data_IF_989654478953
#
_entry.id   IF_989654478953
#
_cell.length_a   1.000
_cell.length_b   1.000
_cell.length_c   1.000
_cell.angle_alpha   90.00
_cell.angle_beta   90.00
_cell.angle_gamma   90.00
#
_symmetry.space_group_name_H-M   'P 1'
#
loop_
_entity.id
_entity.type
_entity.pdbx_description
1 polymer ?
#
# COMPACT_ATOMS: atom_id res chain seq x y z
N UNK A 1 -5.21 -26.27 8.73
CA UNK A 1 -4.06 -25.06 8.53
C UNK A 1 -3.40 -24.84 10.03
N UNK A 2 -1.76 -24.81 10.07
CA UNK A 2 -0.81 -24.75 10.35
C UNK A 2 -0.49 -22.74 10.96
N UNK A 3 -0.11 -22.91 9.37
CA UNK A 3 0.98 -22.11 9.39
C UNK A 3 0.43 -20.50 9.44
N UNK A 4 -0.59 -20.18 8.77
CA UNK A 4 -1.66 -18.84 9.26
C UNK A 4 -2.57 -18.83 10.63
N UNK A 5 -2.12 -17.95 11.36
CA UNK A 5 -2.51 -18.08 12.49
C UNK A 5 -3.83 -17.30 12.60
N UNK A 6 -3.63 -15.73 12.29
CA UNK A 6 -4.80 -14.86 11.96
C UNK A 6 -4.72 -13.72 10.77
N UNK A 7 -6.07 -13.79 9.80
CA UNK A 7 -5.73 -12.97 8.55
C UNK A 7 -7.13 -12.07 8.68
N UNK A 8 -6.48 -10.86 8.29
CA UNK A 8 -7.35 -9.81 8.23
C UNK A 8 -7.53 -9.50 6.28
N UNK A 9 -8.77 -8.85 6.05
CA UNK A 9 -9.11 -8.11 4.91
C UNK A 9 -9.08 -6.99 5.53
N UNK A 10 -8.60 -5.61 4.64
CA UNK A 10 -8.79 -4.24 5.14
C UNK A 10 -10.20 -3.84 4.05
N UNK A 11 -11.40 -3.49 4.55
CA UNK A 11 -12.81 -3.20 4.08
C UNK A 11 -12.64 -1.36 3.39
N UNK A 12 -11.52 -0.89 4.29
CA UNK A 12 -11.40 0.33 3.28
C UNK A 12 -10.68 0.37 2.42
N UNK A 13 -9.88 -0.27 1.91
CA UNK A 13 -9.48 -0.70 0.45
C UNK A 13 -10.49 -1.50 -0.53
N UNK A 14 -11.64 -1.37 -0.27
CA UNK A 14 -12.44 -2.96 -0.70
C UNK A 14 -12.34 -3.82 -0.79
N UNK A 15 -11.89 -4.49 0.56
CA UNK A 15 -11.35 -6.07 0.87
C UNK A 15 -10.14 -6.76 0.11
N UNK A 16 -10.08 -6.56 -0.90
CA UNK A 16 -8.95 -7.36 -2.29
C UNK A 16 -7.99 -6.62 -2.58
N UNK A 17 -7.35 -5.04 -2.11
CA UNK A 17 -6.63 -4.62 -2.54
C UNK A 17 -5.19 -4.97 -1.34
N UNK A 18 -5.93 -5.02 -0.33
CA UNK A 18 -5.05 -5.21 0.64
C UNK A 18 -5.36 -6.45 1.87
N UNK A 19 -4.67 -7.16 1.97
CA UNK A 19 -4.78 -7.98 3.02
C UNK A 19 -3.35 -8.14 3.68
N UNK A 20 -3.87 -8.80 5.34
CA UNK A 20 -2.09 -9.27 6.33
C UNK A 20 -3.00 -10.00 6.87
N UNK A 21 -1.70 -10.99 6.96
CA UNK A 21 -1.71 -12.04 8.25
C UNK A 21 -0.35 -12.35 8.81
N UNK A 22 -1.01 -13.19 10.12
CA UNK A 22 0.49 -13.57 11.27
C UNK A 22 0.31 -14.80 10.69
N UNK A 23 1.55 -15.48 10.87
CA UNK A 23 2.04 -16.45 10.34
C UNK A 23 3.12 -16.90 11.02
N UNK A 24 3.14 -18.22 11.63
CA UNK A 24 4.25 -18.79 11.60
C UNK A 24 5.67 -19.00 10.62
N UNK A 25 6.94 -18.84 10.97
CA UNK A 25 8.15 -18.42 11.06
C UNK A 25 9.12 -19.10 11.66
N UNK A 26 9.20 -20.79 11.68
CA UNK A 26 9.96 -21.67 12.60
C UNK A 26 11.02 -21.91 11.70
N UNK A 27 11.40 -21.80 10.46
CA UNK A 27 12.43 -21.86 9.55
C UNK A 27 12.67 -20.21 8.80
N UNK A 28 13.86 -19.87 8.78
CA UNK A 28 13.72 -18.40 8.48
C UNK A 28 12.84 -18.67 6.73
N UNK A 29 12.12 -17.71 6.81
CA UNK A 29 11.00 -17.57 5.71
C UNK A 29 9.98 -18.62 5.32
N UNK A 30 9.59 -19.14 5.96
CA UNK A 30 8.55 -20.62 6.08
C UNK A 30 7.28 -19.36 5.61
N UNK A 31 7.28 -18.48 6.55
CA UNK A 31 6.01 -17.67 5.56
C UNK A 31 5.79 -17.12 4.61
N UNK A 32 6.86 -17.09 3.61
CA UNK A 32 6.32 -17.37 2.07
C UNK A 32 5.87 -18.36 1.56
N UNK A 33 5.60 -19.46 2.42
CA UNK A 33 4.45 -20.59 1.68
C UNK A 33 3.04 -20.40 2.25
N UNK A 34 2.96 -19.73 3.48
CA UNK A 34 2.10 -19.15 4.02
C UNK A 34 1.27 -17.99 3.28
N UNK A 35 2.34 -17.17 2.69
CA UNK A 35 2.16 -16.05 1.64
C UNK A 35 1.47 -16.69 0.32
N UNK A 36 1.84 -17.56 0.12
CA UNK A 36 1.38 -18.30 -1.13
C UNK A 36 0.01 -18.72 -1.10
N UNK A 37 0.14 -19.77 -0.40
CA UNK A 37 -1.18 -20.36 -0.02
C UNK A 37 -2.11 -19.21 0.06
N UNK A 38 -2.37 -17.95 0.60
CA UNK A 38 -3.04 -17.28 1.02
C UNK A 38 -3.76 -16.68 -0.30
N UNK A 39 -2.65 -16.65 -1.29
CA UNK A 39 -2.69 -15.43 -2.79
C UNK A 39 -3.62 -16.69 -3.52
N UNK A 40 -3.61 -17.89 -2.96
CA UNK A 40 -4.00 -19.24 -3.93
C UNK A 40 -5.37 -19.07 -3.54
N UNK A 41 -6.01 -18.87 -2.51
CA UNK A 41 -6.90 -19.28 -2.31
C UNK A 41 -8.33 -19.08 -2.00
N UNK A 42 -9.06 -19.17 -2.82
CA UNK A 42 -10.70 -18.79 -3.52
C UNK A 42 -10.86 -16.83 -3.91
N UNK A 43 -11.48 -16.14 -2.74
CA UNK A 43 -11.43 -14.58 -2.82
C UNK A 43 -10.38 -14.03 -2.76
N UNK A 44 -9.28 -14.77 -1.66
CA UNK A 44 -8.02 -14.48 -1.20
C UNK A 44 -7.31 -13.84 -2.03
N UNK A 45 -7.15 -14.84 -3.21
CA UNK A 45 -6.36 -14.57 -4.57
C UNK A 45 -6.60 -13.55 -5.43
N UNK A 46 -7.64 -12.81 -4.90
CA UNK A 46 -8.18 -11.34 -5.68
C UNK A 46 -6.83 -10.41 -4.85
N UNK A 47 -6.66 -10.62 -3.94
CA UNK A 47 -5.73 -9.82 -2.83
C UNK A 47 -4.57 -9.42 -3.90
N UNK A 48 -4.06 -7.81 -3.24
CA UNK A 48 -3.29 -7.25 -4.65
C UNK A 48 -1.89 -6.95 -3.59
N UNK A 49 -1.85 -6.68 -2.45
CA UNK A 49 -0.83 -6.16 -1.69
C UNK A 49 -1.13 -7.38 -0.30
N UNK A 50 -0.01 -8.11 0.27
CA UNK A 50 -0.14 -8.96 1.30
C UNK A 50 0.77 -8.51 2.19
N UNK A 51 0.18 -8.21 3.43
CA UNK A 51 1.68 -8.11 4.35
C UNK A 51 1.45 -9.34 5.22
N UNK A 52 2.75 -9.62 5.50
CA UNK A 52 2.89 -11.02 6.55
C UNK A 52 3.99 -10.33 7.83
N UNK A 53 3.91 -10.99 8.44
CA UNK A 53 4.57 -10.99 10.21
C UNK A 53 4.41 -12.09 11.02
N UNK A 54 5.59 -12.49 11.07
CA UNK A 54 5.25 -13.48 12.76
C UNK A 54 4.74 -12.65 13.54
N UNK A 55 5.08 -12.05 14.25
CA UNK A 55 5.02 -11.12 15.28
C UNK A 55 3.70 -11.20 16.12
N UNK A 56 3.66 -11.06 17.10
CA UNK A 56 2.60 -10.90 18.00
C UNK A 56 2.07 -9.35 18.27
N UNK A 57 1.77 -9.04 16.82
CA UNK A 57 0.94 -7.58 16.73
C UNK A 57 -0.31 -8.04 16.48
N UNK A 58 -1.21 -6.97 16.60
CA UNK A 58 -2.60 -6.38 16.37
C UNK A 58 -2.86 -6.40 14.77
N UNK A 59 -2.97 -7.00 13.99
CA UNK A 59 -2.75 -6.71 12.09
C UNK A 59 -4.21 -6.01 12.01
N UNK A 60 -5.66 -6.05 12.91
CA UNK A 60 -6.92 -5.09 12.79
C UNK A 60 -6.26 -4.00 12.70
N UNK A 61 -5.29 -3.33 13.48
CA UNK A 61 -4.83 -1.74 13.91
C UNK A 61 -3.63 -1.54 13.05
N UNK A 62 -3.70 -1.26 11.53
CA UNK A 62 -3.13 -0.94 10.34
C UNK A 62 -1.54 -0.35 10.67
N UNK A 63 -1.93 0.96 11.51
CA UNK A 63 -0.91 1.92 12.08
C UNK A 63 0.05 1.29 13.02
N UNK A 64 0.04 0.41 13.74
CA UNK A 64 0.86 -0.92 14.60
C UNK A 64 1.23 -1.70 13.45
N UNK A 65 0.74 -2.32 12.29
CA UNK A 65 0.83 -3.39 11.87
C UNK A 65 2.27 -2.57 11.17
N UNK A 66 2.15 -1.43 10.30
CA UNK A 66 2.91 -0.89 9.41
C UNK A 66 4.01 -0.55 9.77
N UNK A 67 4.16 0.00 11.26
CA UNK A 67 5.07 0.47 11.55
C UNK A 67 6.10 -0.97 11.78
N UNK A 68 5.63 -1.87 12.65
CA UNK A 68 6.45 -2.91 12.85
C UNK A 68 6.96 -3.58 11.64
N UNK A 69 6.20 -4.05 10.78
CA UNK A 69 6.60 -4.37 9.67
C UNK A 69 7.91 -3.27 9.12
N UNK A 70 7.78 -2.32 8.91
CA UNK A 70 8.74 -1.33 7.92
C UNK A 70 10.19 -1.06 9.25
N UNK A 71 9.70 -1.66 10.49
CA UNK A 71 11.13 -1.85 11.79
C UNK A 71 11.76 -3.11 11.40
N UNK A 72 11.58 -3.79 10.24
CA UNK A 72 12.17 -5.16 10.05
C UNK A 72 12.27 -5.80 8.76
N UNK A 73 11.69 -4.89 7.81
CA UNK A 73 12.00 -5.42 6.73
C UNK A 73 12.80 -5.24 5.68
N UNK A 74 13.89 -5.96 5.39
CA UNK A 74 14.61 -5.80 4.73
C UNK A 74 13.98 -6.08 3.16
N UNK A 75 14.36 -4.65 2.34
CA UNK A 75 13.79 -4.45 0.76
C UNK A 75 14.28 -5.29 0.17
N UNK A 76 15.45 -5.44 -0.09
CA UNK A 76 16.30 -6.57 -0.95
C UNK A 76 15.93 -7.80 -0.58
N UNK A 77 15.14 -8.19 -0.19
CA UNK A 77 14.87 -10.02 0.16
C UNK A 77 13.77 -10.06 0.85
N UNK A 78 12.57 -9.26 1.19
CA UNK A 78 11.53 -9.10 1.80
C UNK A 78 10.16 -8.63 0.95
N UNK A 79 10.24 -7.66 0.19
CA UNK A 79 9.04 -7.90 -0.79
C UNK A 79 9.28 -8.58 -2.15
N UNK A 80 8.23 -9.11 -2.15
CA UNK A 80 8.13 -10.28 -3.46
C UNK A 80 7.29 -9.81 -4.41
N UNK A 81 7.43 -9.12 -5.56
CA UNK A 81 6.91 -8.89 -6.61
C UNK A 81 6.07 -9.99 -7.49
N UNK A 82 5.11 -10.29 -7.75
CA UNK A 82 4.54 -11.27 -8.86
C UNK A 82 4.33 -10.29 -10.12
N UNK A 83 4.87 -10.25 -10.96
CA UNK A 83 4.96 -9.45 -12.35
C UNK A 83 3.73 -9.96 -12.92
N UNK A 84 3.39 -9.73 -14.00
CA UNK A 84 2.08 -10.38 -15.33
C UNK A 84 1.34 -11.20 -14.99
N UNK A 85 0.67 -11.22 -13.99
CA UNK A 85 -0.34 -11.89 -13.04
C UNK A 85 -1.97 -11.88 -13.52
N UNK A 86 -2.76 -12.48 -13.09
CA UNK A 86 -4.45 -11.90 -12.92
C UNK A 86 -4.54 -11.26 -12.29
N UNK A 87 -5.37 -10.29 -12.05
CA UNK A 87 -5.71 -9.47 -11.27
C UNK A 87 -7.67 -8.95 -11.29
N UNK A 88 -7.90 -8.06 -9.88
CA UNK A 88 -9.15 -8.00 -9.91
C UNK A 88 -9.85 -7.25 -11.44
N UNK A 89 -11.16 -7.63 -11.44
CA UNK A 89 -11.59 -6.92 -12.87
C UNK A 89 -12.02 -5.48 -12.49
N UNK A 90 -12.24 -5.47 -11.13
CA UNK A 90 -12.24 -3.79 -10.75
C UNK A 90 -11.24 -3.19 -10.34
N UNK A 91 -9.95 -3.54 -10.58
CA UNK A 91 -8.82 -3.18 -10.17
C UNK A 91 -7.93 -2.42 -11.64
N UNK A 92 -8.72 -1.09 -11.81
CA UNK A 92 -7.43 0.11 -12.83
C UNK A 92 -6.20 0.16 -12.75
N UNK A 93 -5.63 -0.40 -11.70
CA UNK A 93 -3.99 -0.06 -11.80
C UNK A 93 -3.35 -0.84 -12.54
N UNK A 94 -3.58 -2.33 -12.97
CA UNK A 94 -2.97 -2.90 -14.29
C UNK A 94 -3.04 -2.20 -15.61
N UNK A 95 -2.29 -3.19 -16.57
CA UNK A 95 -2.18 -2.46 -17.62
C UNK A 95 -3.01 -3.15 -18.62
N UNK A 96 -3.94 -3.60 -18.23
CA UNK A 96 -5.25 -4.03 -18.88
C UNK A 96 -6.57 -4.75 -18.13
N UNK A 97 -7.44 -4.72 -18.37
CA UNK A 97 -8.80 -5.31 -17.80
C UNK A 97 -7.95 -7.40 -16.90
N UNK A 98 -8.01 -7.24 -15.95
CA UNK A 98 -7.47 -9.09 -15.38
C UNK A 98 -6.40 -9.19 -15.37
N UNK A 99 -5.08 -8.27 -15.86
CA UNK A 99 -4.09 -8.23 -16.15
C UNK A 99 -3.34 -7.19 -14.87
N UNK A 100 -2.22 -7.64 -13.93
CA UNK A 100 -1.47 -6.77 -13.38
C UNK A 100 -0.44 -7.57 -12.62
N UNK A 101 -0.56 -7.17 -11.31
CA UNK A 101 0.74 -7.90 -10.06
C UNK A 101 0.43 -7.53 -8.67
N UNK A 102 0.65 -9.04 -8.27
CA UNK A 102 0.75 -8.50 -7.06
C UNK A 102 1.78 -8.43 -6.50
N UNK A 103 1.80 -7.87 -5.06
CA UNK A 103 2.93 -8.09 -4.00
C UNK A 103 2.98 -9.05 -2.75
N UNK A 104 3.78 -9.35 -2.03
CA UNK A 104 3.85 -9.90 -0.73
C UNK A 104 4.90 -9.18 0.12
N UNK A 105 4.77 -8.40 1.23
CA UNK A 105 5.77 -8.07 1.98
C UNK A 105 6.12 -8.40 3.31
N UNK A 106 6.53 -9.03 3.72
CA UNK A 106 7.43 -9.69 5.05
C UNK A 106 8.25 -8.97 5.69
N UNK A 107 7.48 -8.50 7.48
CA UNK A 107 8.25 -8.09 8.06
C UNK A 107 8.35 -8.91 8.93
N UNK A 108 9.16 -9.64 9.19
CA UNK A 108 9.55 -11.11 10.09
C UNK A 108 10.91 -10.37 11.20
N UNK A 109 10.64 -11.42 12.29
CA UNK A 109 11.37 -11.95 13.44
C UNK A 109 11.22 -10.52 14.72
N UNK A 110 11.59 -11.36 15.53
CA UNK A 110 11.53 -11.02 17.09
C UNK A 110 12.03 -9.38 17.18
N UNK A 111 13.35 -9.10 16.74
CA UNK A 111 14.21 -8.05 16.70
C UNK A 111 13.67 -6.70 15.61
N UNK A 112 13.75 -5.60 15.86
CA UNK A 112 13.87 -3.97 14.82
C UNK A 112 14.93 -4.17 14.85
N UNK A 113 15.68 -3.80 13.29
CA UNK A 113 16.12 -3.80 12.39
C UNK A 113 16.38 -2.23 12.48
N UNK A 114 15.73 -1.25 12.63
CA UNK A 114 15.77 0.09 12.24
C UNK A 114 14.93 0.82 13.45
N UNK A 115 15.56 2.00 13.52
CA UNK A 115 14.29 3.21 14.17
C UNK A 115 13.70 3.69 13.12
N UNK A 116 12.54 4.55 13.12
CA UNK A 116 11.88 4.89 12.31
C UNK A 116 11.74 6.27 12.18
N UNK A 117 11.95 7.70 11.07
CA UNK A 117 12.08 8.58 11.44
C UNK A 117 10.49 8.98 11.41
N UNK A 118 10.21 10.33 12.07
CA UNK A 118 8.97 10.79 12.61
C UNK A 118 8.84 12.29 12.52
N UNK A 119 9.83 12.71 11.68
CA UNK A 119 10.40 13.78 11.32
C UNK A 119 10.63 14.39 10.08
N UNK A 120 10.02 15.35 9.42
CA UNK A 120 11.15 15.27 8.37
C UNK A 120 11.32 17.12 8.24
N UNK A 121 12.95 16.83 7.40
CA UNK A 121 13.42 17.76 7.66
C UNK A 121 14.42 17.83 6.35
N UNK A 122 14.47 18.91 5.51
CA UNK A 122 15.01 19.54 4.42
C UNK A 122 14.13 20.04 3.09
N UNK A 123 15.15 20.64 2.21
CA UNK A 123 14.07 21.20 0.80
C UNK A 123 13.26 20.42 0.32
N UNK A 124 12.02 20.51 -0.10
CA UNK A 124 11.53 19.83 -1.05
C UNK A 124 11.77 19.87 -2.99
N UNK A 125 12.27 19.40 -3.37
CA UNK A 125 11.79 19.69 -4.94
C UNK A 125 10.64 19.69 -5.11
N UNK A 126 10.99 20.84 -6.34
CA UNK A 126 10.24 22.00 -7.34
C UNK A 126 8.92 21.32 -7.79
N UNK A 127 8.73 20.21 -7.96
CA UNK A 127 7.28 19.27 -8.06
C UNK A 127 6.90 18.72 -7.13
N UNK A 128 7.00 18.75 -5.99
CA UNK A 128 7.04 18.09 -4.51
C UNK A 128 6.24 19.27 -3.50
N UNK A 129 5.27 18.97 -2.84
CA UNK A 129 4.73 20.01 -1.74
C UNK A 129 4.03 19.71 -0.35
N UNK A 130 4.52 19.71 0.42
CA UNK A 130 3.52 19.31 1.74
C UNK A 130 3.61 17.73 2.24
N UNK A 131 4.76 18.55 2.65
CA UNK A 131 5.86 17.04 3.28
C UNK A 131 4.88 16.40 4.77
N UNK A 132 4.30 15.08 4.49
CA UNK A 132 3.34 14.80 5.75
C UNK A 132 3.97 13.11 6.64
N UNK A 133 4.41 13.25 7.47
CA UNK A 133 4.91 12.26 8.21
C UNK A 133 3.39 11.42 9.23
N UNK A 134 2.59 10.94 7.90
CA UNK A 134 1.34 9.94 8.36
C UNK A 134 1.32 8.97 9.55
N UNK A 135 2.55 7.79 8.83
CA UNK A 135 3.16 7.21 10.27
C UNK A 135 4.57 7.06 10.67
N UNK A 136 5.34 6.60 11.31
CA UNK A 136 7.07 6.57 11.47
C UNK A 136 7.03 5.78 10.31
N UNK A 137 8.49 6.40 9.10
CA UNK A 137 8.78 5.87 8.30
C UNK A 137 8.30 5.99 7.36
N UNK A 138 7.16 7.00 7.13
CA UNK A 138 6.22 6.68 6.27
C UNK A 138 5.54 8.41 5.48
N UNK A 139 6.38 8.78 4.68
CA UNK A 139 6.24 9.95 4.20
C UNK A 139 5.11 10.56 3.39
N UNK A 140 4.58 11.18 3.33
CA UNK A 140 3.41 11.05 2.19
C UNK A 140 3.37 12.70 1.47
N UNK A 141 4.22 12.78 0.41
CA UNK A 141 4.18 14.11 -0.44
C UNK A 141 3.12 13.99 -1.51
N UNK A 142 2.98 15.48 -1.51
CA UNK A 142 1.88 15.91 -2.52
C UNK A 142 2.68 15.99 -3.42
N UNK A 143 2.84 15.37 -4.73
CA UNK A 143 3.54 15.18 -6.21
C UNK A 143 2.56 16.44 -7.04
N UNK A 144 3.16 16.72 -8.45
CA UNK A 144 2.46 17.18 -9.28
C UNK A 144 2.04 15.99 -10.22
N UNK A 145 0.65 16.28 -11.08
CA UNK A 145 0.14 15.43 -11.55
C UNK A 145 0.85 14.49 -12.14
N UNK A 146 0.76 13.12 -12.45
CA UNK A 146 1.50 11.99 -13.45
C UNK A 146 1.55 12.37 -14.75
N UNK A 147 0.16 12.80 -15.23
CA UNK A 147 0.25 13.34 -16.72
C UNK A 147 1.43 14.16 -17.04
N UNK A 148 1.90 15.07 -15.70
CA UNK A 148 2.97 16.39 -16.36
C UNK A 148 4.29 16.24 -15.66
N UNK A 149 4.35 15.19 -15.07
CA UNK A 149 5.30 14.46 -14.40
C UNK A 149 5.67 13.04 -14.01
N UNK A 150 6.12 12.56 -15.35
CA UNK A 150 5.50 10.80 -14.89
C UNK A 150 6.52 10.19 -14.43
N UNK A 151 8.32 10.54 -14.55
CA UNK A 151 9.63 10.32 -13.52
C UNK A 151 9.67 10.55 -12.38
N UNK A 152 8.81 11.52 -11.70
CA UNK A 152 8.83 11.83 -10.44
C UNK A 152 8.94 11.13 -9.35
N UNK A 153 7.85 9.89 -9.26
CA UNK A 153 8.44 8.76 -7.82
C UNK A 153 9.92 8.21 -8.13
N UNK A 154 10.56 8.10 -9.42
CA UNK A 154 11.78 7.37 -9.47
C UNK A 154 12.77 8.77 -9.32
N UNK A 155 12.60 10.07 -9.50
CA UNK A 155 13.41 11.02 -9.44
C UNK A 155 13.60 11.28 -7.37
N UNK A 156 12.38 11.19 -6.71
CA UNK A 156 12.41 10.95 -5.34
C UNK A 156 12.85 10.39 -5.11
N UNK A 157 12.65 8.75 -5.60
CA UNK A 157 13.76 7.78 -4.96
C UNK A 157 15.36 8.13 -5.01
N UNK A 158 16.14 8.40 -6.16
CA UNK A 158 17.25 8.94 -6.31
C UNK A 158 17.73 10.33 -5.72
N UNK A 159 16.94 10.85 -4.92
CA UNK A 159 16.95 12.00 -4.53
C UNK A 159 17.83 11.73 -2.71
N UNK A 160 18.80 12.33 -2.56
CA UNK A 160 19.62 12.31 -1.28
C UNK A 160 18.76 13.00 0.07
N UNK A 161 18.00 14.20 0.02
CA UNK A 161 16.60 14.51 0.93
C UNK A 161 16.14 13.36 1.50
N UNK A 162 15.35 12.37 0.71
CA UNK A 162 14.81 11.42 1.17
C UNK A 162 15.65 10.21 1.72
N UNK A 163 17.22 10.41 1.50
CA UNK A 163 18.05 8.90 2.10
C UNK A 163 17.41 8.36 3.32
N UNK A 164 17.20 8.68 4.29
CA UNK A 164 16.92 7.76 5.48
C UNK A 164 15.55 7.78 5.22
N UNK A 165 14.65 7.78 4.18
CA UNK A 165 13.55 7.77 4.85
C UNK A 165 13.27 6.41 4.23
N UNK A 166 12.20 4.79 4.28
CA UNK A 166 12.15 3.87 4.37
C UNK A 166 11.31 3.95 2.94
N UNK A 167 10.21 4.48 3.38
CA UNK A 167 8.89 4.80 2.34
C UNK A 167 8.49 6.02 2.01
N UNK A 168 8.14 6.44 1.05
CA UNK A 168 7.29 7.58 0.78
C UNK A 168 6.08 7.28 0.01
N UNK A 169 5.08 7.63 0.15
CA UNK A 169 3.75 7.58 -0.63
C UNK A 169 4.08 8.89 -1.50
N UNK A 170 3.57 8.88 -2.60
CA UNK A 170 3.67 10.34 -3.60
C UNK A 170 2.20 10.34 -3.93
N UNK A 171 1.14 11.23 -4.03
CA UNK A 171 -0.06 11.26 -4.26
C UNK A 171 -0.23 12.42 -5.02
N UNK A 172 -1.41 12.48 -5.31
CA UNK A 172 -2.42 14.19 -5.77
C UNK A 172 -2.09 15.29 -4.56
N UNK A 173 -3.26 14.94 -3.46
CA UNK A 173 -3.51 15.39 -2.71
C UNK A 173 -3.38 15.14 -1.02
N UNK A 174 -1.96 14.95 -0.63
CA UNK A 174 -1.40 15.04 0.81
C UNK A 174 -2.31 14.88 1.74
N UNK A 175 -2.95 16.21 2.09
CA UNK A 175 -4.21 16.52 2.77
C UNK A 175 -5.21 15.48 2.84
N UNK A 176 -6.14 15.48 1.75
CA UNK A 176 -6.78 14.19 1.33
C UNK A 176 -6.51 12.44 1.73
N UNK A 177 -5.79 12.00 1.19
CA UNK A 177 -4.77 11.15 1.63
C UNK A 177 -4.36 11.08 2.91
N UNK A 178 -4.08 11.99 4.30
CA UNK A 178 -3.51 11.87 5.05
C UNK A 178 -4.60 12.23 6.50
N UNK A 179 -5.90 12.77 5.86
CA UNK A 179 -7.06 12.92 6.74
C UNK A 179 -7.87 11.88 7.67
N UNK A 180 -7.45 10.65 7.70
CA UNK A 180 -7.90 9.76 7.88
C UNK A 180 -7.03 8.51 7.79
N UNK A 181 -7.10 7.63 8.59
CA UNK A 181 -6.85 5.81 7.99
C UNK A 181 -7.50 5.40 7.02
N UNK A 182 -8.85 5.59 7.29
CA UNK A 182 -9.28 5.01 5.81
C UNK A 182 -9.13 5.83 4.60
N UNK A 183 -8.99 7.21 4.81
CA UNK A 183 -8.94 7.78 3.09
C UNK A 183 -7.03 7.38 2.95
N UNK A 184 -6.53 7.15 3.97
CA UNK A 184 -4.54 7.00 3.96
C UNK A 184 -5.01 5.17 2.71
N UNK A 185 -5.53 4.29 3.51
CA UNK A 185 -5.55 3.21 3.04
C UNK A 185 -6.13 2.98 1.80
N UNK A 186 -7.23 3.73 1.44
CA UNK A 186 -8.06 3.48 0.22
C UNK A 186 -6.82 4.82 -0.85
N UNK A 187 -6.50 5.31 -0.52
CA UNK A 187 -5.30 6.32 -1.39
C UNK A 187 -4.03 5.37 -1.87
N UNK A 188 -3.54 4.88 -0.64
CA UNK A 188 -2.10 3.76 -0.66
C UNK A 188 -2.21 2.36 -1.50
N UNK A 189 -3.93 1.72 -1.21
CA UNK A 189 -3.61 0.35 -1.77
C UNK A 189 -4.46 0.44 -3.03
N UNK A 190 -5.48 1.47 -3.08
CA UNK A 190 -6.02 1.45 -4.85
C UNK A 190 -5.78 2.06 -5.46
N UNK A 191 -4.15 2.79 -5.48
CA UNK A 191 -4.01 3.80 -6.57
C UNK A 191 -2.38 3.41 -7.37
N UNK A 192 -1.54 2.03 -7.13
CA UNK A 192 -0.67 1.81 -7.47
C UNK A 192 -0.53 0.62 -7.86
N UNK A 193 0.14 -0.02 -8.69
CA UNK A 193 0.25 -1.27 -9.45
C UNK A 193 1.53 -2.24 -8.53
N UNK A 194 2.02 -2.99 -7.99
CA UNK A 194 3.29 -3.01 -7.44
C UNK A 194 4.41 -3.22 -8.41
N UNK A 195 4.04 -3.63 -9.74
CA UNK A 195 5.69 -3.49 -10.31
C UNK A 195 5.85 -2.76 -11.06
N UNK A 196 4.54 -2.15 -11.27
CA UNK A 196 4.85 -0.89 -12.59
C UNK A 196 4.77 0.40 -11.75
N UNK A 197 4.31 0.98 -10.48
CA UNK A 197 4.45 1.91 -9.35
C UNK A 197 4.99 2.05 -8.39
N UNK A 198 5.81 0.48 -8.14
CA UNK A 198 7.22 0.77 -6.50
C UNK A 198 8.32 1.20 -7.57
N UNK A 199 8.99 2.32 -6.82
CA UNK A 199 10.25 2.85 -7.23
C UNK A 199 11.44 2.92 -5.70
N UNK A 200 12.05 2.84 -6.54
CA UNK A 200 13.44 2.54 -5.51
C UNK A 200 14.47 3.43 -6.09
N UNK A 201 15.42 3.39 -4.99
CA UNK A 201 16.51 4.13 -5.61
C UNK A 201 17.42 3.13 -6.32
N UNK A 202 17.68 2.14 -6.10
CA UNK A 202 18.84 0.87 -6.97
C UNK A 202 17.79 -0.16 -6.52
N UNK A 203 17.72 -1.34 -7.79
CA UNK A 203 17.96 -2.52 -7.71
C UNK A 203 19.02 -3.27 -7.81
N UNK A 204 18.87 -4.54 -7.37
CA UNK A 204 20.12 -5.79 -7.45
C UNK A 204 18.85 -7.28 -7.56
N UNK A 205 19.94 -7.86 -8.46
CA UNK A 205 19.18 -9.51 -8.60
C UNK A 205 20.04 -10.17 -8.06
N UNK A 206 19.60 -10.73 -6.76
CA UNK A 206 20.65 -11.72 -6.23
C UNK A 206 19.68 -13.38 -6.44
N UNK A 207 20.13 -14.43 -7.12
CA UNK A 207 19.55 -15.24 -7.21
C UNK A 207 18.23 -15.25 -8.22
N UNK A 208 17.73 -14.31 -9.03
CA UNK A 208 16.66 -13.75 -9.34
C UNK A 208 15.80 -13.68 -8.74
N UNK A 209 15.86 -13.18 -7.82
CA UNK A 209 15.22 -11.87 -6.30
C UNK A 209 15.90 -10.46 -6.96
N UNK A 210 14.51 -9.76 -7.23
CA UNK A 210 14.67 -8.72 -7.39
C UNK A 210 14.65 -7.98 -5.92
N UNK A 211 15.97 -7.61 -5.13
CA UNK A 211 15.79 -6.65 -4.22
C UNK A 211 15.98 -5.42 -4.54
N UNK A 212 15.76 -3.95 -3.42
CA UNK A 212 15.02 -3.33 -3.75
C UNK A 212 16.45 -2.09 -2.62
N UNK A 213 16.45 -1.01 -2.79
CA UNK A 213 17.16 0.23 -2.31
C UNK A 213 16.75 1.08 -1.59
N UNK A 214 16.08 1.19 -0.43
CA UNK A 214 15.23 2.06 -0.15
C UNK A 214 15.61 3.80 -0.11
N UNK A 215 15.16 4.76 -0.22
CA UNK A 215 13.83 5.27 0.07
C UNK A 215 12.62 4.26 -1.13
N UNK A 216 11.78 3.44 -0.06
CA UNK A 216 11.15 2.81 -1.04
C UNK A 216 9.57 3.90 -1.78
N UNK A 217 9.66 4.39 -3.00
CA UNK A 217 8.09 5.19 -3.70
C UNK A 217 7.49 4.57 -4.13
N UNK A 218 5.88 4.44 -3.45
CA UNK A 218 5.01 3.77 -3.76
C UNK A 218 4.29 5.15 -4.90
N UNK A 219 3.89 5.49 -5.94
CA UNK A 219 3.58 6.46 -7.05
C UNK A 219 2.00 5.62 -7.03
N UNK A 220 1.11 6.56 -5.69
CA UNK A 220 -0.14 6.89 -5.71
C UNK A 220 -0.94 7.90 -6.87
N UNK A 221 -0.35 8.52 -7.15
CA UNK A 221 -1.30 9.67 -8.09
C UNK A 221 -2.08 9.03 -9.33
N UNK A 222 -3.06 9.61 -9.13
CA UNK A 222 -4.25 9.26 -10.60
C UNK A 222 -3.28 8.76 -11.65
N UNK A 223 -3.26 7.97 -12.87
CA UNK A 223 -3.02 7.76 -13.96
C UNK A 223 -4.23 8.06 -14.79
N UNK A 224 -3.59 8.71 -16.48
CA UNK A 224 -4.79 9.26 -17.16
C UNK A 224 -5.40 8.05 -17.36
N UNK A 225 -5.16 7.14 -17.39
CA UNK A 225 -5.50 5.17 -18.13
C UNK A 225 -6.39 4.79 -17.07
N UNK A 226 -6.58 5.34 -15.60
CA UNK A 226 -7.86 4.83 -14.56
C UNK A 226 -8.95 5.46 -15.00
N UNK A 227 -9.73 4.78 -14.98
CA UNK A 227 -11.65 5.34 -14.76
C UNK A 227 -11.94 6.62 -13.89
N UNK A 228 -12.29 7.49 -14.63
CA UNK A 228 -12.85 8.83 -14.09
C UNK A 228 -13.39 8.48 -11.91
N UNK A 229 -13.12 9.04 -11.31
CA UNK A 229 -14.17 9.16 -10.29
C UNK A 229 -15.48 8.96 -10.20
N UNK A 230 -15.87 8.20 -9.88
CA UNK A 230 -17.74 8.27 -9.63
C UNK A 230 -17.92 9.26 -8.90
N UNK A 231 -18.65 10.27 -9.24
CA UNK A 231 -19.12 11.31 -8.23
C UNK A 231 -20.45 10.40 -8.64
N UNK A 232 -20.95 11.11 -7.32
CA UNK A 232 -22.89 10.95 -6.94
C UNK A 232 -23.87 12.29 -7.32
N UNK A 233 -24.47 11.46 -8.21
CA UNK A 233 -25.46 12.59 -9.07
C UNK A 233 -26.09 13.37 -7.61
N UNK A 234 -25.67 14.81 -7.69
CA UNK A 234 -26.11 15.44 -6.82
C UNK A 234 -27.98 15.63 -6.28
N UNK A 235 -28.85 15.12 -7.37
CA UNK A 235 -30.31 15.47 -7.41
C UNK A 235 -30.78 14.01 -6.67
N UNK A 236 -30.22 12.65 -7.13
CA UNK A 236 -30.08 11.22 -6.32
C UNK A 236 -29.64 11.32 -5.13
N UNK A 237 -28.55 12.20 -4.57
CA UNK A 237 -27.83 12.17 -3.19
C UNK A 237 -29.03 13.41 -2.25
N UNK A 238 -30.05 14.09 -2.87
CA UNK A 238 -30.62 14.73 -2.31
C UNK A 238 -31.80 14.15 -1.91
N UNK A 239 -32.40 13.54 -3.02
CA UNK A 239 -33.74 12.58 -3.14
C UNK A 239 -33.50 11.33 -2.07
N UNK A 240 -32.08 10.68 -1.96
CA UNK A 240 -32.40 9.77 -0.82
C UNK A 240 -32.22 10.59 0.41
N UNK A 241 -30.90 11.16 0.41
CA UNK A 241 -31.07 12.29 2.03
C UNK A 241 -32.34 13.19 2.26
N UNK A 242 -33.47 12.83 1.80
CA UNK A 242 -34.88 13.71 2.21
C UNK A 242 -35.64 12.64 2.66
N UNK A 243 -35.24 11.26 1.86
CA UNK A 243 -36.53 9.87 2.19
C UNK A 243 -35.42 8.91 3.24
N UNK A 244 -34.41 8.67 3.53
CA UNK A 244 -33.84 7.88 3.73
C UNK A 244 -34.15 7.57 5.79
N UNK A 245 -34.37 8.75 6.01
CA UNK A 245 -34.64 9.06 7.86
C UNK A 245 -36.56 8.08 7.73
N UNK A 246 -37.36 8.44 6.96
CA UNK A 246 -38.63 8.14 6.74
C UNK A 246 -38.41 6.52 6.26
N UNK A 247 -37.33 6.07 5.60
CA UNK A 247 -37.39 4.60 4.99
C UNK A 247 -36.68 3.66 6.05
N UNK A 248 -35.77 4.12 6.74
CA UNK A 248 -35.00 3.22 7.56
C UNK A 248 -35.22 3.76 9.20
N UNK A 249 -35.78 2.90 9.68
CA UNK A 249 -36.45 2.71 11.76
C UNK A 249 -35.27 3.80 11.98
N UNK A 250 -35.48 4.29 13.05
CA UNK A 250 -34.63 5.64 14.14
C UNK A 250 -33.64 4.34 14.59
N UNK A 251 -33.84 2.87 14.97
CA UNK A 251 -32.95 2.26 15.88
C UNK A 251 -31.89 2.01 15.01
N UNK A 252 -32.18 1.97 13.69
CA UNK A 252 -30.91 1.31 12.55
C UNK A 252 -30.34 2.66 11.54
N UNK A 253 -30.71 3.46 12.11
CA UNK A 253 -29.81 4.62 11.37
C UNK A 253 -28.42 5.33 12.56
#
# INVERSE_FOLDING_TARGET
MKGVKELKTYGETGFHCLAAARVLDRYPREAFGCGLRILGEGQLSLTKFLLLTDGDVDITDFGKLWTYILERVEWHRDLFVFANVSQDTLDYTGPSVNKGSKAMLMGLGRQKIRELPREFEGELPEDCSRPFVFLPGTLVLQGKLYSEHKTLARELAENRVFAKWPVIILVDNSNEATRSMQDFLWTFFTRFEPAADIHCRATMVHRFHVGLTPPIVFDCRMKPWYTDILEVDKKTKQLVDKKISTLIPARWR
#
